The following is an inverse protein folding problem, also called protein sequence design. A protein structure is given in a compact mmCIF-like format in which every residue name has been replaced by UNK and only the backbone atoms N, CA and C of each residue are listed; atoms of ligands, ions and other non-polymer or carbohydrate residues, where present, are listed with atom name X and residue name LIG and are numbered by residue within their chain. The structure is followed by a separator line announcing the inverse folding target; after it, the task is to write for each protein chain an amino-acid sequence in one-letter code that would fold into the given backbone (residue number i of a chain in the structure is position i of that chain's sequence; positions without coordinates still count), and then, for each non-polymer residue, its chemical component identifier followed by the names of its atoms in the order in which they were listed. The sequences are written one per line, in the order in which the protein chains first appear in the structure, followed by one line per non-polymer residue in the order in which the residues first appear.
data_IF_165911545574
#
_entry.id   IF_165911545574
#
_cell.length_a   1.000
_cell.length_b   1.000
_cell.length_c   1.000
_cell.angle_alpha   90.00
_cell.angle_beta   90.00
_cell.angle_gamma   90.00
#
_symmetry.space_group_name_H-M   'P 1'
#
loop_
_entity.id
_entity.type
_entity.pdbx_description
1 polymer ?
#
# COMPACT_ATOMS: atom_id res chain seq x y z
N UNK A 1 -0.60 19.35 21.75
CA UNK A 1 -1.71 19.98 20.96
C UNK A 1 -2.53 19.32 21.38
N UNK A 2 -3.93 20.10 21.12
CA UNK A 2 -5.51 19.99 21.27
C UNK A 2 -5.84 18.59 19.90
N UNK A 3 -6.19 17.66 19.76
CA UNK A 3 -6.79 17.07 18.75
C UNK A 3 -8.02 17.52 17.82
N UNK A 4 -8.52 18.43 18.27
CA UNK A 4 -9.70 19.25 17.46
C UNK A 4 -9.51 20.08 16.31
N UNK A 5 -8.07 20.66 16.32
CA UNK A 5 -7.85 21.77 15.10
C UNK A 5 -7.71 21.16 13.85
N UNK A 6 -7.95 20.11 13.79
CA UNK A 6 -7.42 19.08 12.32
C UNK A 6 -8.84 19.74 11.73
N UNK A 7 -9.11 20.55 11.03
CA UNK A 7 -10.59 20.05 10.15
C UNK A 7 -10.31 20.15 8.82
N UNK A 8 -11.29 20.11 7.66
CA UNK A 8 -11.90 19.86 6.55
C UNK A 8 -10.93 21.60 5.69
N UNK A 9 -11.12 22.43 6.71
CA UNK A 9 -10.06 24.24 5.91
C UNK A 9 -9.33 23.60 6.31
N UNK A 10 -8.07 22.92 7.14
CA UNK A 10 -6.92 23.04 7.76
C UNK A 10 -6.49 22.08 6.02
N UNK A 11 -6.74 20.67 5.95
CA UNK A 11 -6.43 20.28 4.82
C UNK A 11 -6.72 20.84 3.79
N UNK A 12 -8.13 21.40 3.52
CA UNK A 12 -7.96 22.24 1.80
C UNK A 12 -6.76 23.23 1.92
N UNK A 13 -6.49 24.16 3.02
CA UNK A 13 -5.49 24.83 2.76
C UNK A 13 -4.18 24.61 2.73
N UNK A 14 -3.77 23.16 3.04
CA UNK A 14 -2.83 22.91 3.23
C UNK A 14 -2.41 22.06 1.16
N UNK A 15 -3.85 21.24 1.09
CA UNK A 15 -3.90 21.33 -0.59
C UNK A 15 -3.64 22.72 -1.31
N UNK A 16 -4.52 23.59 -0.79
CA UNK A 16 -3.96 24.91 -1.90
C UNK A 16 -2.63 25.20 -1.49
N UNK A 17 -1.96 25.25 -0.77
CA UNK A 17 -0.56 25.22 -0.55
C UNK A 17 0.35 24.64 -1.18
N UNK A 18 -0.17 23.48 -1.22
CA UNK A 18 0.97 22.14 -2.36
C UNK A 18 0.53 22.93 -3.80
N UNK A 19 -0.72 23.21 -4.35
CA UNK A 19 -0.94 23.66 -5.67
C UNK A 19 -0.01 24.69 -5.74
N UNK A 20 -0.17 25.88 -5.09
CA UNK A 20 0.50 27.13 -4.38
C UNK A 20 2.49 27.03 -5.23
N UNK A 21 2.78 25.42 -4.32
CA UNK A 21 4.42 25.29 -4.48
C UNK A 21 4.72 24.92 -6.12
N UNK A 22 3.73 24.00 -6.06
CA UNK A 22 3.75 23.61 -7.42
C UNK A 22 3.92 24.88 -8.37
N UNK A 23 3.31 25.71 -8.44
CA UNK A 23 3.17 27.12 -9.57
C UNK A 23 4.57 27.59 -9.36
N UNK A 24 4.90 28.40 -8.20
CA UNK A 24 6.00 28.87 -8.00
C UNK A 24 7.52 28.28 -7.93
N UNK A 25 7.78 29.09 -9.33
CA UNK A 25 9.56 28.77 -9.63
C UNK A 25 10.32 29.02 -8.95
N UNK A 26 10.24 28.58 -7.52
CA UNK A 26 11.38 28.72 -6.47
C UNK A 26 12.05 27.77 -6.36
N UNK A 27 13.44 27.79 -6.12
CA UNK A 27 14.28 26.90 -6.06
C UNK A 27 13.91 25.97 -4.87
N UNK A 28 13.57 26.79 -4.02
CA UNK A 28 13.23 26.02 -2.46
C UNK A 28 12.12 25.00 -2.81
N UNK A 29 11.35 25.32 -3.46
CA UNK A 29 9.32 24.91 -3.85
C UNK A 29 9.34 23.27 -3.62
N UNK A 30 10.59 22.69 -4.15
CA UNK A 30 10.85 20.75 -3.77
C UNK A 30 10.75 21.08 -2.96
N UNK A 31 11.75 21.44 -2.47
CA UNK A 31 12.56 20.42 -0.43
C UNK A 31 10.92 20.79 0.07
N UNK A 32 10.05 21.88 0.11
CA UNK A 32 9.19 22.68 1.00
C UNK A 32 7.73 21.61 0.53
N UNK A 33 7.84 21.02 -0.78
CA UNK A 33 7.01 20.27 -1.45
C UNK A 33 6.81 18.70 -0.39
N UNK A 34 8.21 18.17 -0.40
CA UNK A 34 8.58 16.83 -0.23
C UNK A 34 8.46 17.22 1.49
N UNK A 35 8.84 18.43 2.16
CA UNK A 35 8.59 18.23 3.74
C UNK A 35 7.22 18.09 3.97
N UNK A 36 6.38 19.43 3.44
CA UNK A 36 4.84 19.02 3.19
C UNK A 36 4.22 17.34 3.47
N UNK A 37 4.48 16.88 2.38
CA UNK A 37 4.25 15.65 2.10
C UNK A 37 4.46 14.37 3.27
N UNK A 38 6.10 14.57 3.13
CA UNK A 38 6.19 13.10 3.85
C UNK A 38 6.36 13.51 5.50
N UNK A 39 6.12 14.90 6.17
CA UNK A 39 6.09 14.86 7.95
C UNK A 39 4.19 14.93 7.83
N UNK A 40 3.70 15.93 7.09
CA UNK A 40 2.05 16.14 6.76
C UNK A 40 1.02 15.06 6.66
N UNK A 41 0.89 15.07 5.52
CA UNK A 41 0.12 14.74 4.78
C UNK A 41 0.37 12.90 4.64
N UNK A 42 1.23 12.16 4.67
CA UNK A 42 1.75 11.11 5.01
C UNK A 42 2.37 10.37 6.03
N UNK A 43 1.60 11.61 7.14
CA UNK A 43 1.99 11.08 8.77
C UNK A 43 0.53 10.95 9.53
N UNK A 44 0.30 9.27 9.28
CA UNK A 44 -1.11 8.87 10.14
C UNK A 44 -1.31 9.03 10.97
N UNK A 45 -0.34 9.61 11.94
CA UNK A 45 -0.77 10.09 13.31
C UNK A 45 -1.17 11.41 13.70
N UNK A 46 -1.29 11.96 12.61
CA UNK A 46 -2.10 13.78 12.86
C UNK A 46 -3.37 12.96 12.07
N UNK A 47 -3.70 12.63 11.25
CA UNK A 47 -4.56 12.21 10.88
C UNK A 47 -6.01 11.55 11.34
N UNK A 48 -5.24 10.17 12.44
CA UNK A 48 -6.42 9.25 12.79
C UNK A 48 -7.20 9.58 13.83
N UNK A 49 -7.09 11.08 14.55
CA UNK A 49 -8.09 11.38 15.32
C UNK A 49 -9.03 12.90 14.40
N UNK A 50 -8.70 12.97 13.26
CA UNK A 50 -9.67 13.46 12.43
C UNK A 50 -10.86 12.99 12.49
N UNK A 51 -12.09 14.27 11.84
CA UNK A 51 -13.12 13.36 11.34
C UNK A 51 -13.38 12.34 10.15
N UNK A 52 -14.01 11.34 10.35
CA UNK A 52 -14.31 10.51 8.82
C UNK A 52 -14.15 11.21 7.76
N UNK A 53 -14.62 11.94 7.21
CA UNK A 53 -14.78 13.08 6.44
C UNK A 53 -13.54 14.07 5.94
N UNK A 54 -12.69 14.17 6.61
CA UNK A 54 -11.33 14.75 6.75
C UNK A 54 -10.56 13.68 6.11
N UNK A 55 -10.52 12.45 6.85
CA UNK A 55 -9.61 11.23 6.67
C UNK A 55 -9.88 10.63 5.25
N UNK A 56 -11.03 10.78 4.61
CA UNK A 56 -11.36 10.60 3.77
C UNK A 56 -11.10 11.19 2.61
N UNK A 57 -11.46 12.57 2.73
CA UNK A 57 -10.79 13.26 1.51
C UNK A 57 -9.34 13.92 1.24
N UNK A 58 -8.67 13.50 2.42
CA UNK A 58 -7.02 13.10 2.63
C UNK A 58 -6.67 12.17 1.74
N UNK A 59 -7.23 10.79 2.11
CA UNK A 59 -6.79 9.85 0.93
C UNK A 59 -7.13 9.23 -0.43
N UNK A 60 -8.40 10.20 -0.59
CA UNK A 60 -8.78 10.48 -1.97
C UNK A 60 -7.86 11.76 -2.64
N UNK A 61 -7.41 12.58 -2.01
CA UNK A 61 -6.61 13.65 -2.45
C UNK A 61 -5.49 12.99 -2.72
N UNK A 62 -4.51 11.57 -2.28
CA UNK A 62 -3.65 11.24 -2.45
C UNK A 62 -3.42 10.36 -3.78
N UNK A 63 -4.63 9.93 -3.36
CA UNK A 63 -4.91 8.36 -4.43
C UNK A 63 -4.83 9.12 -6.31
N UNK A 64 -5.86 10.21 -6.19
CA UNK A 64 -6.34 10.43 -7.27
C UNK A 64 -5.93 12.15 -7.76
N UNK A 65 -5.22 13.28 -6.74
CA UNK A 65 -5.02 14.22 -7.42
C UNK A 65 -3.97 14.93 -7.32
N UNK A 66 -3.61 14.19 -6.27
CA UNK A 66 -1.75 14.44 -5.97
C UNK A 66 -0.87 13.44 -6.98
N UNK A 67 -1.29 12.48 -7.53
CA UNK A 67 -0.42 11.20 -8.86
C UNK A 67 -0.46 12.34 -9.89
N UNK A 68 -1.20 12.64 -10.22
CA UNK A 68 -1.35 13.59 -11.41
C UNK A 68 -0.02 14.98 -11.39
N UNK A 69 -0.04 15.19 -10.63
CA UNK A 69 1.48 16.35 -10.62
C UNK A 69 3.08 15.47 -10.63
N UNK A 70 3.29 15.10 -11.86
CA UNK A 70 4.26 14.26 -12.24
C UNK A 70 5.49 14.81 -11.87
N UNK A 71 5.62 16.39 -11.32
CA UNK A 71 7.25 16.80 -10.99
C UNK A 71 7.66 16.64 -9.96
N UNK A 72 6.10 16.41 -8.65
CA UNK A 72 6.38 15.84 -7.14
C UNK A 72 6.65 14.50 -6.89
N UNK A 73 6.22 13.65 -8.16
CA UNK A 73 6.33 12.60 -7.98
C UNK A 73 7.39 12.01 -7.89
N UNK A 74 8.56 12.36 -8.87
CA UNK A 74 9.73 12.81 -8.73
C UNK A 74 10.69 13.00 -7.61
N UNK A 75 10.39 13.64 -6.75
CA UNK A 75 10.49 14.23 -5.83
C UNK A 75 10.77 13.23 -4.07
N UNK A 76 9.36 12.27 -4.52
CA UNK A 76 8.93 11.37 -3.81
C UNK A 76 10.73 9.92 -3.68
N UNK A 77 10.92 9.08 -2.34
CA UNK A 77 11.37 7.82 -3.08
C UNK A 77 10.35 6.85 -2.60
N UNK A 78 9.89 6.22 -3.82
CA UNK A 78 8.60 5.19 -4.01
C UNK A 78 8.46 4.31 -3.20
N UNK A 79 9.93 3.98 -2.82
CA UNK A 79 10.07 2.48 -2.06
C UNK A 79 9.72 2.82 0.14
N UNK A 80 10.41 4.48 0.39
CA UNK A 80 9.50 4.22 1.39
C UNK A 80 8.48 4.64 1.43
N UNK A 81 7.70 5.47 0.50
CA UNK A 81 6.01 5.91 0.46
C UNK A 81 5.45 4.58 0.14
N UNK A 82 5.88 3.62 -0.38
CA UNK A 82 4.84 2.09 0.10
C UNK A 82 5.15 1.34 1.20
N UNK A 83 6.64 1.68 1.67
CA UNK A 83 6.83 1.12 3.30
C UNK A 83 6.02 1.93 4.05
N UNK A 84 5.83 3.44 4.20
CA UNK A 84 4.93 4.02 5.19
C UNK A 84 3.27 3.55 4.71
N UNK A 85 2.87 3.43 3.39
CA UNK A 85 1.87 3.30 3.62
C UNK A 85 1.25 2.31 3.47
N UNK A 86 1.86 0.77 3.67
CA UNK A 86 1.60 -0.59 3.97
C UNK A 86 1.55 -0.04 5.61
N UNK A 87 2.61 0.45 6.02
CA UNK A 87 2.70 0.62 8.05
C UNK A 87 1.59 1.52 8.24
N UNK A 88 1.06 1.72 7.43
CA UNK A 88 0.13 3.30 7.71
C UNK A 88 -1.49 2.17 7.89
N UNK A 89 -1.36 0.99 7.20
CA UNK A 89 -2.60 0.32 6.91
C UNK A 89 -2.42 -0.87 7.75
N UNK A 90 -1.78 -1.21 7.98
CA UNK A 90 -1.08 -1.82 9.27
C UNK A 90 -1.49 -1.53 10.64
N UNK A 91 -1.33 -0.38 10.93
CA UNK A 91 -0.70 -0.19 12.87
C UNK A 91 -2.58 0.93 12.53
N UNK A 92 -2.72 1.73 11.73
CA UNK A 92 -3.60 3.31 11.69
C UNK A 92 -5.06 2.22 11.20
N UNK A 93 -5.11 1.32 9.78
CA UNK A 93 -6.06 1.55 9.36
C UNK A 93 -6.80 -0.34 9.26
N UNK A 94 -7.00 -0.76 10.73
CA UNK A 94 -6.91 -2.11 10.68
C UNK A 94 -8.26 -2.49 10.70
N UNK A 95 -9.47 -3.91 10.90
CA UNK A 95 -10.53 -3.67 10.45
C UNK A 95 -10.67 -4.19 12.08
N UNK A 96 -9.74 -5.54 12.17
CA UNK A 96 -10.15 -6.06 13.50
C UNK A 96 -8.71 -6.17 14.21
N UNK A 97 -8.70 -5.89 15.79
CA UNK A 97 -7.37 -6.23 16.69
C UNK A 97 -6.56 -6.23 16.07
N UNK A 98 -5.20 -6.29 15.30
CA UNK A 98 -4.07 -6.84 15.23
C UNK A 98 -3.23 -7.70 16.39
N UNK A 99 -3.35 -7.27 17.66
CA UNK A 99 -2.63 -7.39 18.48
C UNK A 99 -3.16 -9.45 19.18
N UNK A 100 -4.10 -9.31 18.95
CA UNK A 100 -4.08 -10.67 18.75
C UNK A 100 -3.36 -12.08 18.22
N UNK A 101 -3.49 -11.81 16.55
CA UNK A 101 -3.17 -12.43 15.51
C UNK A 101 -1.99 -12.57 15.20
N UNK A 102 -1.38 -11.23 14.98
CA UNK A 102 -0.07 -10.47 14.53
C UNK A 102 0.82 -10.07 15.85
N UNK A 103 0.24 -10.18 16.67
CA UNK A 103 1.30 -9.62 18.16
C UNK A 103 1.25 -7.75 17.74
N UNK A 104 1.11 -7.25 17.14
CA UNK A 104 1.25 -5.59 16.45
C UNK A 104 0.47 -4.76 17.54
N UNK A 105 0.89 -4.16 18.12
CA UNK A 105 0.28 -2.56 18.91
C UNK A 105 -0.48 -1.75 17.99
N UNK A 106 -1.49 -1.36 17.64
CA UNK A 106 -2.31 -1.06 17.12
C UNK A 106 -2.26 0.77 17.72
N UNK A 107 -2.53 1.71 16.93
CA UNK A 107 -2.84 2.64 16.90
C UNK A 107 -4.36 3.56 16.52
N UNK A 108 -4.54 4.51 17.23
CA UNK A 108 -5.24 4.83 16.93
C UNK A 108 -6.52 4.49 17.52
N UNK A 109 -6.74 3.53 18.71
CA UNK A 109 -7.58 2.95 19.63
C UNK A 109 -8.04 3.84 20.68
N UNK A 110 -7.33 4.99 21.04
CA UNK A 110 -7.56 5.94 22.16
C UNK A 110 -8.89 6.84 21.81
N UNK A 111 -9.48 6.75 20.55
CA UNK A 111 -10.30 8.06 19.95
C UNK A 111 -11.59 7.46 19.13
N UNK A 112 -12.33 8.30 18.64
CA UNK A 112 -13.51 7.93 17.48
C UNK A 112 -12.83 7.25 16.37
N UNK A 113 -13.30 5.80 15.99
CA UNK A 113 -12.73 5.29 14.92
C UNK A 113 -13.83 5.39 14.25
N UNK A 114 -13.11 5.32 12.78
CA UNK A 114 -14.39 4.86 11.89
C UNK A 114 -15.05 3.48 11.34
N UNK A 115 -15.91 3.40 10.52
CA UNK A 115 -16.51 1.92 10.58
C UNK A 115 -15.54 1.24 9.92
N UNK A 116 -16.18 0.18 9.87
CA UNK A 116 -15.53 -1.39 9.47
C UNK A 116 -15.36 -0.90 7.47
N UNK A 117 -16.82 -0.05 6.95
CA UNK A 117 -16.89 0.30 5.94
C UNK A 117 -15.71 1.12 5.09
N UNK A 118 -16.10 2.27 6.36
CA UNK A 118 -15.06 3.42 5.85
C UNK A 118 -13.71 3.59 6.35
N UNK A 119 -12.89 2.07 7.08
CA UNK A 119 -12.15 1.75 6.57
C UNK A 119 -11.37 0.86 5.46
N UNK A 120 -12.01 0.16 5.18
CA UNK A 120 -12.31 -0.51 3.95
C UNK A 120 -11.78 0.88 2.56
N UNK A 121 -12.80 1.75 3.02
CA UNK A 121 -12.81 2.74 1.69
C UNK A 121 -11.86 3.37 1.85
N UNK A 122 -11.32 3.92 2.64
CA UNK A 122 -9.81 4.38 2.74
C UNK A 122 -8.17 3.79 2.53
N UNK A 123 -8.69 2.50 2.91
CA UNK A 123 -7.44 1.69 2.43
C UNK A 123 -7.85 1.61 0.84
N UNK A 124 -8.59 1.54 0.47
CA UNK A 124 -9.34 1.69 -1.63
C UNK A 124 -8.27 2.66 -1.84
N UNK A 125 -7.93 3.67 -1.32
CA UNK A 125 -7.15 4.83 -1.88
C UNK A 125 -6.20 4.91 -1.44
N UNK A 126 -5.77 4.34 -0.14
CA UNK A 126 -4.40 3.89 0.19
C UNK A 126 -3.31 3.37 -0.58
N UNK A 127 -4.24 1.77 -0.87
CA UNK A 127 -4.12 0.93 -2.33
C UNK A 127 -3.90 1.45 -3.96
N UNK A 128 -4.48 2.37 -3.88
CA UNK A 128 -4.82 3.01 -5.18
C UNK A 128 -3.46 3.83 -5.11
N UNK A 129 -3.35 4.57 -4.58
CA UNK A 129 -1.93 5.47 -4.66
C UNK A 129 -0.38 4.62 -4.36
N UNK A 130 -1.01 3.53 -3.44
CA UNK A 130 0.52 2.64 -3.50
C UNK A 130 0.62 1.97 -5.14
N UNK A 131 -0.55 1.74 -5.70
CA UNK A 131 -0.56 0.74 -7.16
C UNK A 131 0.83 1.73 -7.98
N UNK A 132 -0.04 3.02 -7.91
CA UNK A 132 0.80 4.04 -8.80
C UNK A 132 2.34 4.65 -8.61
N UNK A 133 2.51 3.97 -7.24
CA UNK A 133 4.02 4.40 -7.17
C UNK A 133 4.69 2.99 -7.25
N UNK A 134 4.11 1.81 -7.36
CA UNK A 134 4.97 1.03 -7.78
C UNK A 134 4.79 1.22 -9.79
N UNK A 135 3.96 1.64 -9.94
CA UNK A 135 3.90 1.34 -11.88
C UNK A 135 4.76 2.45 -12.00
N UNK A 136 4.97 3.53 -11.52
CA UNK A 136 5.96 4.91 -11.74
C UNK A 136 7.47 5.09 -11.11
N UNK A 137 7.94 3.91 -10.27
CA UNK A 137 9.33 3.43 -10.12
C UNK A 137 9.57 3.08 -11.10
N UNK A 138 10.77 3.59 -11.63
CA UNK A 138 12.09 3.55 -12.23
C UNK A 138 12.61 2.27 -12.22
N UNK A 139 12.70 1.27 -12.61
CA UNK A 139 14.05 -0.28 -12.92
C UNK A 139 12.87 -1.25 -12.66
N UNK A 140 13.33 -2.17 -11.49
CA UNK A 140 12.60 -3.67 -11.79
C UNK A 140 11.91 -4.15 -10.55
N UNK A 141 11.23 -3.12 -10.20
CA UNK A 141 10.18 -3.12 -8.93
C UNK A 141 10.32 -4.54 -7.67
N UNK A 142 11.58 -4.72 -7.70
CA UNK A 142 11.89 -5.95 -6.93
C UNK A 142 12.14 -5.38 -5.56
N UNK A 143 12.29 -4.06 -5.16
CA UNK A 143 12.32 -3.44 -3.79
C UNK A 143 10.86 -3.14 -3.25
N UNK A 144 10.04 -2.62 -4.34
CA UNK A 144 8.80 -2.48 -3.68
C UNK A 144 7.63 -3.56 -3.68
N UNK A 145 7.69 -4.48 -4.42
CA UNK A 145 7.62 -5.76 -4.31
C UNK A 145 7.81 -6.59 -2.93
N UNK A 146 9.10 -6.67 -2.63
CA UNK A 146 9.47 -6.71 -1.55
C UNK A 146 9.00 -6.51 -0.66
N UNK A 147 8.59 -5.27 -0.16
CA UNK A 147 7.86 -4.62 0.48
C UNK A 147 6.54 -4.98 1.00
N UNK A 148 6.00 -5.29 -0.21
CA UNK A 148 4.61 -5.88 -0.38
C UNK A 148 4.36 -7.31 0.18
N UNK A 149 5.39 -8.12 -0.32
CA UNK A 149 5.25 -9.55 -0.21
C UNK A 149 5.89 -9.56 1.29
N UNK A 150 6.50 -8.93 1.84
CA UNK A 150 6.96 -8.95 3.73
C UNK A 150 5.67 -8.68 4.06
N UNK A 151 4.67 -7.47 3.95
CA UNK A 151 3.57 -7.34 4.24
C UNK A 151 2.35 -8.74 4.19
N UNK A 152 2.22 -9.19 2.99
CA UNK A 152 1.59 -10.57 2.93
C UNK A 152 1.93 -11.38 3.92
N UNK A 153 3.51 -11.79 4.33
CA UNK A 153 3.71 -12.63 5.13
C UNK A 153 3.72 -12.30 6.83
N UNK A 154 3.69 -11.07 6.85
CA UNK A 154 3.77 -10.50 7.93
C UNK A 154 2.27 -10.37 9.06
N UNK A 155 1.36 -10.31 8.11
CA UNK A 155 -0.10 -9.52 8.33
C UNK A 155 -0.88 -10.78 8.38
N UNK A 156 -1.80 -10.85 9.31
CA UNK A 156 -2.66 -11.75 9.64
C UNK A 156 -4.11 -11.76 9.81
N UNK A 157 -4.65 -10.39 9.94
CA UNK A 157 -5.99 -9.86 9.51
C UNK A 157 -6.45 -9.77 7.96
N UNK A 158 -7.33 -10.87 8.15
CA UNK A 158 -7.67 -11.41 6.92
C UNK A 158 -8.35 -9.96 5.78
N UNK A 159 -8.67 -9.17 6.67
CA UNK A 159 -9.15 -7.94 5.59
C UNK A 159 -8.09 -7.08 4.99
N UNK A 160 -7.04 -7.02 5.99
CA UNK A 160 -6.45 -6.03 5.39
C UNK A 160 -5.09 -7.07 4.33
N UNK A 161 -5.30 -8.32 4.65
CA UNK A 161 -4.58 -9.02 3.91
C UNK A 161 -5.27 -9.11 2.43
N UNK A 162 -6.15 -9.71 2.02
CA UNK A 162 -7.09 -9.44 0.74
C UNK A 162 -6.62 -8.18 0.25
N UNK A 163 -7.00 -6.77 1.23
CA UNK A 163 -6.85 -6.06 0.39
C UNK A 163 -5.53 -5.85 -0.31
N UNK A 164 -4.49 -6.13 0.30
CA UNK A 164 -2.93 -6.01 -0.14
C UNK A 164 -2.60 -7.11 -0.87
N UNK A 165 -3.27 -8.25 -0.72
CA UNK A 165 -3.16 -9.27 -1.72
C UNK A 165 -4.00 -9.11 -3.51
N UNK A 166 -4.92 -8.12 -3.03
CA UNK A 166 -5.87 -8.63 -4.14
C UNK A 166 -5.23 -7.06 -5.53
N UNK A 167 -4.45 -5.83 -4.45
CA UNK A 167 -3.45 -5.03 -5.29
C UNK A 167 -2.72 -5.85 -5.67
N UNK A 168 -2.20 -6.85 -5.40
CA UNK A 168 -1.03 -7.62 -5.75
C UNK A 168 -1.58 -7.93 -6.79
N UNK A 169 -2.48 -8.84 -6.68
CA UNK A 169 -2.99 -9.87 -8.33
C UNK A 169 -2.94 -8.57 -9.30
N UNK A 170 -3.94 -7.37 -8.85
CA UNK A 170 -3.98 -6.64 -9.72
C UNK A 170 -2.68 -5.69 -10.69
N UNK A 171 -1.68 -5.44 -9.92
CA UNK A 171 -0.37 -5.23 -10.36
C UNK A 171 0.45 -6.67 -11.12
N UNK A 172 0.19 -7.65 -10.45
CA UNK A 172 0.57 -8.33 -11.75
C UNK A 172 -0.24 -8.97 -12.86
N UNK A 173 -1.55 -8.68 -12.94
CA UNK A 173 -2.17 -9.28 -14.29
C UNK A 173 -1.98 -7.79 -15.18
N UNK A 174 -1.32 -6.20 -15.28
CA UNK A 174 -1.74 -5.31 -15.32
C UNK A 174 -0.48 -5.06 -16.12
N UNK A 175 0.81 -5.58 -15.17
CA UNK A 175 1.86 -4.87 -15.42
C UNK A 175 2.79 -6.21 -15.32
N UNK A 176 2.31 -7.20 -15.95
CA UNK A 176 3.36 -8.46 -15.85
C UNK A 176 4.95 -8.46 -16.21
N UNK A 177 5.65 -7.23 -17.10
CA UNK A 177 6.85 -7.46 -17.45
C UNK A 177 7.39 -7.30 -16.50
N UNK A 178 7.24 -6.03 -16.08
CA UNK A 178 7.67 -5.94 -14.53
C UNK A 178 7.26 -6.95 -13.16
N UNK A 179 6.36 -6.79 -12.71
CA UNK A 179 6.35 -8.06 -11.92
C UNK A 179 6.51 -9.24 -11.95
N UNK A 180 6.65 -10.17 -12.88
CA UNK A 180 6.54 -11.36 -13.02
C UNK A 180 7.76 -11.19 -12.79
N UNK A 181 9.29 -10.88 -13.65
CA UNK A 181 10.63 -10.68 -13.02
C UNK A 181 11.05 -10.53 -11.98
N UNK A 182 10.48 -9.84 -11.34
CA UNK A 182 10.35 -9.12 -9.86
C UNK A 182 10.03 -9.87 -8.90
N UNK A 183 9.17 -10.33 -8.99
CA UNK A 183 8.33 -11.67 -8.11
C UNK A 183 9.46 -12.73 -8.05
N UNK A 184 9.62 -13.22 -9.04
CA UNK A 184 10.01 -14.66 -9.15
C UNK A 184 11.56 -14.38 -8.59
N UNK A 185 12.34 -13.24 -8.51
CA UNK A 185 13.86 -13.02 -8.05
C UNK A 185 13.85 -12.63 -6.58
N UNK A 186 12.18 -11.78 -6.25
CA UNK A 186 12.17 -12.33 -4.89
C UNK A 186 11.20 -13.64 -3.97
N UNK A 187 11.08 -14.87 -4.97
CA UNK A 187 10.77 -15.81 -4.22
C UNK A 187 9.40 -15.82 -4.05
N UNK A 188 8.68 -14.92 -4.78
CA UNK A 188 7.19 -14.43 -4.48
C UNK A 188 5.79 -15.45 -4.16
N UNK A 189 6.39 -17.20 -4.60
CA UNK A 189 5.86 -18.30 -4.68
C UNK A 189 5.77 -19.07 -3.39
N UNK A 190 7.23 -18.48 -2.33
CA UNK A 190 6.86 -18.26 -0.95
C UNK A 190 5.28 -18.04 -0.44
N UNK A 191 5.51 -16.53 -0.48
CA UNK A 191 4.07 -16.22 0.05
C UNK A 191 3.12 -16.86 -0.50
N UNK A 192 2.87 -17.30 -2.48
CA UNK A 192 1.82 -18.00 -2.28
C UNK A 192 1.59 -18.79 -1.77
N UNK A 193 2.58 -20.04 -1.38
CA UNK A 193 1.69 -21.15 -0.74
C UNK A 193 1.83 -21.33 0.81
N UNK A 194 2.60 -19.63 1.33
CA UNK A 194 2.28 -19.47 2.63
C UNK A 194 0.59 -18.31 2.91
N UNK A 195 0.25 -18.42 1.83
CA UNK A 195 -1.64 -17.37 1.65
C UNK A 195 -2.38 -19.21 1.69
N UNK A 196 -2.00 -20.04 0.50
CA UNK A 196 -2.70 -21.24 0.46
C UNK A 196 -2.89 -21.75 1.50
N UNK A 197 -2.27 -21.97 2.21
CA UNK A 197 -1.87 -22.70 3.80
C UNK A 197 -3.58 -22.01 5.01
N UNK A 198 -4.03 -20.17 4.21
CA UNK A 198 -4.83 -19.86 5.22
C UNK A 198 -6.22 -20.46 5.48
N UNK A 199 -6.62 -20.03 6.30
CA UNK A 199 -8.44 -20.19 6.79
C UNK A 199 -8.87 -20.18 6.29
N UNK A 200 -8.79 -18.58 5.61
CA UNK A 200 -9.48 -17.42 4.71
C UNK A 200 -9.79 -18.15 2.93
N UNK A 201 -10.82 -18.58 2.60
CA UNK A 201 -11.18 -19.09 1.30
C UNK A 201 -10.89 -17.71 0.35
N UNK A 202 -11.39 -16.57 0.67
CA UNK A 202 -10.54 -15.10 -0.09
C UNK A 202 -9.60 -15.26 0.01
N UNK A 203 -8.89 -15.03 0.81
CA UNK A 203 -7.38 -15.40 0.65
C UNK A 203 -6.81 -16.21 -0.01
N UNK A 204 -7.20 -17.56 -0.15
CA UNK A 204 -6.50 -19.37 -0.84
C UNK A 204 -6.71 -18.80 -2.39
N UNK A 205 -8.20 -18.32 -2.45
CA UNK A 205 -9.03 -17.49 -4.48
C UNK A 205 -7.45 -16.81 -4.52
N UNK A 206 -7.31 -15.70 -3.88
CA UNK A 206 -6.94 -14.78 -4.50
C UNK A 206 -5.37 -14.76 -4.42
N UNK A 207 -5.03 -16.05 -3.65
CA UNK A 207 -3.24 -16.74 -3.74
C UNK A 207 -3.19 -17.40 -4.85
N UNK A 208 -4.21 -18.34 -5.14
CA UNK A 208 -4.37 -19.11 -6.49
C UNK A 208 -4.40 -18.27 -7.78
N UNK A 209 -5.22 -16.54 -7.89
CA UNK A 209 -5.35 -16.18 -9.05
C UNK A 209 -3.76 -15.32 -9.00
N UNK A 210 -3.25 -15.31 -8.12
CA UNK A 210 -1.59 -14.52 -8.18
C UNK A 210 -0.58 -15.59 -8.68
N UNK A 211 -0.87 -16.80 -8.11
CA UNK A 211 0.08 -17.83 -8.96
C UNK A 211 -0.02 -18.16 -10.29
N UNK A 212 -1.71 -18.27 -10.58
CA UNK A 212 -2.20 -17.87 -12.41
C UNK A 212 -1.63 -17.17 -12.82
N UNK A 213 -1.64 -15.93 -12.51
CA UNK A 213 -0.93 -14.86 -13.55
C UNK A 213 0.13 -14.67 -13.65
N UNK A 214 1.33 -15.34 -12.70
CA UNK A 214 2.37 -15.55 -12.58
C UNK A 214 3.00 -16.92 -13.56
N UNK A 215 2.29 -17.78 -13.58
CA UNK A 215 2.59 -18.89 -14.51
C UNK A 215 1.65 -18.93 -15.96
N UNK A 216 1.04 -18.01 -16.20
CA UNK A 216 0.46 -17.46 -17.62
C UNK A 216 1.72 -16.90 -18.63
N UNK A 217 2.54 -16.40 -17.82
CA UNK A 217 4.05 -15.32 -18.08
C UNK A 217 5.16 -16.45 -18.13
N UNK A 218 5.42 -17.31 -17.38
CA UNK A 218 6.23 -18.42 -17.10
C UNK A 218 6.70 -19.03 -17.80
N UNK A 219 7.65 -19.54 -18.86
CA UNK A 219 7.72 -20.58 -19.33
C UNK A 219 7.64 -22.62 -18.80
N UNK A 220 6.99 -22.86 -19.72
CA UNK A 220 7.23 -23.99 -19.12
C UNK A 220 7.83 -25.09 -18.77
N UNK A 221 9.30 -24.74 -19.01
CA UNK A 221 10.17 -25.28 -18.23
C UNK A 221 10.52 -25.08 -17.19
N UNK A 222 10.27 -23.33 -16.64
CA UNK A 222 10.28 -23.41 -15.63
C UNK A 222 8.75 -23.31 -14.53
N UNK A 223 7.75 -23.76 -14.84
CA UNK A 223 6.69 -24.38 -14.23
C UNK A 223 6.90 -25.43 -13.98
N UNK A 224 7.50 -26.88 -14.78
CA UNK A 224 7.81 -28.33 -14.68
C UNK A 224 8.76 -28.64 -13.35
N UNK A 225 10.40 -27.68 -13.39
CA UNK A 225 11.21 -27.35 -12.52
C UNK A 225 10.66 -26.93 -11.22
N UNK A 226 9.34 -26.05 -11.11
CA UNK A 226 8.79 -25.24 -9.58
C UNK A 226 7.87 -26.31 -9.25
N UNK A 227 7.20 -27.59 -10.22
CA UNK A 227 6.53 -28.82 -9.52
C UNK A 227 7.56 -29.41 -8.49
N UNK A 228 8.53 -29.96 -9.29
CA UNK A 228 9.31 -30.67 -8.47
C UNK A 228 10.14 -31.02 -7.80
N UNK A 229 10.58 -28.79 -7.29
CA UNK A 229 11.44 -28.79 -6.27
C UNK A 229 10.34 -28.38 -5.31
N UNK A 230 8.91 -27.95 -5.75
CA UNK A 230 8.07 -27.99 -4.01
C UNK A 230 7.48 -28.99 -3.81
N UNK A 231 7.47 -30.54 -4.77
CA UNK A 231 7.23 -31.66 -3.79
C UNK A 231 8.16 -32.42 -3.07
N UNK A 232 9.66 -31.54 -2.85
CA UNK A 232 10.61 -32.27 -2.63
C UNK A 232 10.86 -31.68 -1.35
N UNK A 233 10.33 -30.19 -1.45
CA UNK A 233 11.10 -29.25 0.13
C UNK A 233 9.31 -29.56 1.19
N UNK A 234 8.47 -29.91 0.69
CA UNK A 234 7.74 -30.07 2.06
C UNK A 234 7.49 -31.75 2.81
#
# INVERSE_FOLDING_TARGET
ASRQHISMDVLNSLISLTTFFVKIESKNSPLLLKQLFVHIFFNPAIWIYCSVDVQMRLYTYLAIEFVAYSEIYHLLQPISEIIQTLHTIKYFYWVVDPSHRSGFKPKGSDGNRPTREQIIEMRRYMLLYLKQLVISSSGTQEEELQAILNYLHTVHEDDNLVDVLDTTVNLMSEYPRAMVPAFDRRQGLKTVFKLLASSSEITRLQALKLLGFFLQRSTVKYVQHLFIQGCIET
#
